data_IF_933832350446
#
_entry.id   IF_933832350446
#
_cell.length_a   1.000
_cell.length_b   1.000
_cell.length_c   1.000
_cell.angle_alpha   90.00
_cell.angle_beta   90.00
_cell.angle_gamma   90.00
#
_symmetry.space_group_name_H-M   'P 1'
#
loop_
_entity.id
_entity.type
_entity.pdbx_description
1 polymer ?
#
# COMPACT_ATOMS: atom_id res chain seq x y z
N UNK A 1 8.05 -42.02 -21.67
CA UNK A 1 7.86 -41.19 -22.37
C UNK A 1 7.39 -40.21 -21.40
N UNK A 2 7.68 -39.88 -20.40
CA UNK A 2 7.45 -38.78 -19.67
C UNK A 2 9.24 -37.56 -19.70
N UNK A 3 8.73 -37.25 -20.22
CA UNK A 3 9.71 -35.98 -20.48
C UNK A 3 8.95 -34.57 -20.92
N UNK A 4 9.62 -33.58 -20.03
CA UNK A 4 9.00 -32.37 -19.77
C UNK A 4 7.75 -32.39 -18.62
N UNK A 5 8.63 -32.22 -17.60
CA UNK A 5 8.29 -31.34 -16.32
C UNK A 5 9.19 -30.37 -15.72
N UNK A 6 9.52 -29.20 -15.80
CA UNK A 6 10.21 -28.22 -15.89
C UNK A 6 10.47 -27.94 -14.47
N UNK A 7 9.36 -28.56 -13.41
CA UNK A 7 10.15 -28.00 -12.13
C UNK A 7 10.22 -29.29 -10.76
N UNK A 8 10.82 -30.58 -11.79
CA UNK A 8 10.97 -31.58 -11.38
C UNK A 8 12.36 -31.19 -10.33
N UNK A 9 13.57 -30.54 -11.02
CA UNK A 9 14.76 -30.43 -10.09
C UNK A 9 14.44 -29.21 -8.85
N UNK A 10 13.16 -28.87 -8.47
CA UNK A 10 12.91 -28.00 -7.24
C UNK A 10 12.51 -28.57 -6.47
N UNK A 11 12.11 -29.93 -6.25
CA UNK A 11 11.90 -30.44 -5.05
C UNK A 11 12.64 -30.97 -4.34
N UNK A 12 14.48 -30.79 -4.25
CA UNK A 12 15.51 -31.67 -4.21
C UNK A 12 16.08 -30.42 -2.83
N UNK A 13 16.04 -29.47 -2.69
CA UNK A 13 16.72 -28.38 -2.20
C UNK A 13 15.86 -28.11 -0.43
N UNK A 14 14.72 -29.37 0.16
CA UNK A 14 14.17 -28.74 1.38
C UNK A 14 14.10 -30.07 2.15
N UNK A 15 14.88 -30.69 2.15
CA UNK A 15 14.86 -32.27 2.96
C UNK A 15 15.80 -31.52 4.12
N UNK A 16 15.35 -30.98 5.30
CA UNK A 16 16.00 -31.09 7.13
C UNK A 16 17.08 -32.16 7.29
N UNK A 17 17.69 -30.77 7.92
CA UNK A 17 18.22 -31.06 9.59
C UNK A 17 19.51 -32.03 10.36
N UNK A 18 19.99 -31.66 10.78
CA UNK A 18 20.13 -30.72 12.39
C UNK A 18 21.05 -30.24 12.60
N UNK A 19 20.82 -29.38 14.15
CA UNK A 19 20.90 -29.69 15.15
C UNK A 19 21.77 -28.45 16.18
N UNK A 20 21.76 -28.14 17.29
CA UNK A 20 21.30 -27.37 18.67
C UNK A 20 22.73 -26.73 18.61
N UNK A 21 23.07 -26.04 18.99
CA UNK A 21 24.03 -25.53 20.17
C UNK A 21 23.38 -23.81 20.51
N UNK A 22 23.68 -24.02 21.55
CA UNK A 22 23.51 -22.88 22.71
C UNK A 22 24.63 -22.05 22.73
N UNK A 23 25.00 -20.72 22.72
CA UNK A 23 25.77 -19.87 23.46
C UNK A 23 25.68 -18.40 23.81
N UNK A 24 24.77 -17.87 24.94
CA UNK A 24 25.06 -16.60 24.99
C UNK A 24 26.89 -15.95 25.42
N UNK A 25 27.36 -15.01 24.81
CA UNK A 25 29.06 -14.74 24.99
C UNK A 25 28.61 -13.02 24.73
N UNK A 26 28.57 -12.13 25.95
CA UNK A 26 28.64 -11.14 25.98
C UNK A 26 30.24 -10.48 26.29
N UNK A 27 30.98 -10.19 25.48
CA UNK A 27 31.75 -9.41 25.70
C UNK A 27 32.37 -8.46 24.87
N UNK A 28 33.03 -7.13 25.24
CA UNK A 28 33.10 -6.20 24.72
C UNK A 28 34.44 -6.20 24.12
N UNK A 29 35.00 -5.70 22.89
CA UNK A 29 36.42 -5.22 22.27
C UNK A 29 36.07 -3.66 21.60
N UNK A 30 36.98 -2.79 21.71
CA UNK A 30 37.25 -1.38 21.31
C UNK A 30 38.30 -1.65 19.91
N UNK A 31 38.06 -1.05 18.73
CA UNK A 31 38.53 -0.30 18.37
C UNK A 31 39.15 -0.31 17.09
N UNK A 32 38.80 1.56 16.36
CA UNK A 32 39.74 1.95 15.04
C UNK A 32 38.88 2.06 14.08
N UNK A 33 38.22 2.93 13.56
CA UNK A 33 38.70 3.84 12.89
C UNK A 33 38.17 3.28 11.13
N UNK A 34 37.07 3.67 10.47
CA UNK A 34 36.98 4.15 9.51
C UNK A 34 35.98 5.70 9.84
N UNK A 35 35.89 6.22 9.79
CA UNK A 35 34.57 7.40 9.95
C UNK A 35 34.58 7.52 8.40
N UNK A 36 34.16 6.74 7.86
CA UNK A 36 33.41 7.31 6.50
C UNK A 36 32.54 8.13 6.51
N UNK A 37 32.87 9.40 6.29
CA UNK A 37 31.84 10.53 6.93
C UNK A 37 30.87 10.54 5.85
N UNK A 38 29.30 10.72 6.82
CA UNK A 38 28.36 10.24 5.57
C UNK A 38 28.39 11.06 4.49
N UNK A 39 28.24 10.66 3.68
CA UNK A 39 28.36 10.78 1.90
C UNK A 39 27.11 11.61 2.29
N UNK A 40 26.69 13.08 2.13
CA UNK A 40 25.99 13.63 2.31
C UNK A 40 25.41 14.06 1.20
N UNK A 41 24.52 12.95 0.93
CA UNK A 41 23.86 12.32 -0.69
C UNK A 41 23.09 13.92 -0.77
N UNK A 42 23.61 14.65 -1.80
CA UNK A 42 22.76 15.60 -1.69
C UNK A 42 21.69 15.40 -2.23
N UNK A 43 20.68 15.65 -1.39
CA UNK A 43 19.28 15.20 -1.55
C UNK A 43 18.93 15.98 -2.69
N UNK A 44 18.46 15.52 -3.73
CA UNK A 44 18.09 16.67 -5.13
C UNK A 44 17.12 17.04 -4.50
N UNK A 45 16.53 18.59 -5.03
CA UNK A 45 15.26 19.05 -4.48
C UNK A 45 14.03 18.37 -5.10
N UNK A 46 13.40 17.66 -4.62
CA UNK A 46 12.19 17.35 -5.58
C UNK A 46 11.27 17.87 -5.93
N UNK A 47 10.55 17.91 -6.86
CA UNK A 47 9.47 18.66 -7.92
C UNK A 47 8.14 18.30 -7.47
N UNK A 48 7.12 18.65 -6.68
CA UNK A 48 5.89 18.51 -6.25
C UNK A 48 5.12 18.06 -7.07
N UNK A 49 5.60 18.87 -8.52
CA UNK A 49 4.56 18.23 -9.99
C UNK A 49 4.96 17.19 -10.46
N UNK A 50 6.11 16.46 -10.36
CA UNK A 50 6.36 15.39 -10.46
C UNK A 50 6.65 14.59 -9.91
N UNK A 51 7.34 14.69 -8.67
CA UNK A 51 7.66 13.46 -7.78
C UNK A 51 6.71 12.86 -7.06
N UNK A 52 6.53 11.97 -6.39
CA UNK A 52 5.84 11.11 -4.91
C UNK A 52 5.70 11.63 -4.22
N UNK A 53 5.34 12.36 -3.33
CA UNK A 53 5.20 12.48 -1.94
C UNK A 53 5.84 11.52 -0.95
N UNK A 54 5.41 10.02 -1.27
CA UNK A 54 5.86 9.19 -0.41
C UNK A 54 6.54 7.67 -1.21
N UNK A 55 7.44 7.05 -0.75
CA UNK A 55 7.86 5.89 -1.39
C UNK A 55 6.88 4.63 -1.35
N UNK A 56 7.08 3.44 -1.75
CA UNK A 56 6.22 2.39 -1.92
C UNK A 56 6.08 1.74 -0.91
N UNK A 57 7.02 1.44 -0.17
CA UNK A 57 7.41 1.09 1.72
C UNK A 57 6.71 1.97 2.72
N UNK A 58 6.50 2.79 2.26
CA UNK A 58 5.51 3.63 3.45
C UNK A 58 4.25 3.30 3.44
N UNK A 59 3.50 3.01 2.49
CA UNK A 59 1.97 2.62 2.36
C UNK A 59 1.61 1.10 2.95
N UNK A 60 0.59 1.52 3.76
CA UNK A 60 0.53 0.61 4.59
C UNK A 60 -0.97 -0.88 3.68
N UNK A 61 -0.91 -1.83 3.11
CA UNK A 61 -2.27 -2.32 2.15
C UNK A 61 -3.09 -2.98 3.32
N UNK A 62 -4.37 -2.56 3.15
CA UNK A 62 -5.71 -3.24 3.64
C UNK A 62 -6.69 -4.09 3.28
N UNK A 63 -7.43 -5.25 3.25
CA UNK A 63 -7.90 -4.85 2.52
C UNK A 63 -10.15 -4.45 3.47
N UNK A 64 -10.55 -3.99 1.56
CA UNK A 64 -11.94 -3.39 2.21
C UNK A 64 -12.74 -4.21 1.97
N UNK A 65 -13.74 -4.48 2.74
CA UNK A 65 -15.30 -5.15 2.31
C UNK A 65 -16.39 -4.32 1.86
N UNK A 66 -16.17 -4.00 0.95
CA UNK A 66 -16.95 -2.99 0.12
C UNK A 66 -17.48 -4.50 -1.03
N UNK A 67 -18.97 -4.17 -1.45
CA UNK A 67 -19.31 -4.84 -2.77
C UNK A 67 -18.41 -4.46 -3.59
N UNK A 68 -18.26 -5.36 -4.30
CA UNK A 68 -17.60 -5.37 -5.97
C UNK A 68 -17.75 -4.24 -6.37
N UNK A 69 -19.35 -3.65 -6.75
CA UNK A 69 -19.86 -2.36 -7.06
C UNK A 69 -19.56 -0.86 -7.04
N UNK A 70 -18.91 -1.17 -5.57
CA UNK A 70 -18.88 -0.12 -4.62
C UNK A 70 -17.43 0.41 -4.83
N UNK A 71 -16.48 -0.72 -5.45
CA UNK A 71 -14.94 -0.95 -4.93
C UNK A 71 -14.75 -0.46 -6.74
N UNK A 72 -15.81 -0.69 -7.94
CA UNK A 72 -15.46 -0.22 -9.33
C UNK A 72 -15.99 1.00 -9.65
N UNK A 73 -17.00 1.26 -8.61
CA UNK A 73 -17.19 3.21 -8.85
C UNK A 73 -15.96 3.40 -8.35
N UNK A 74 -15.66 3.56 -6.80
CA UNK A 74 -14.39 3.95 -6.68
C UNK A 74 -13.23 4.27 -7.27
N UNK A 75 -12.70 2.85 -8.02
CA UNK A 75 -11.48 2.94 -9.10
C UNK A 75 -11.52 3.36 -10.32
N UNK A 76 -13.18 3.85 -10.84
CA UNK A 76 -13.90 4.84 -11.80
C UNK A 76 -13.15 5.91 -11.56
N UNK A 77 -14.01 6.42 -10.50
CA UNK A 77 -14.01 7.82 -10.01
C UNK A 77 -12.34 8.56 -9.46
N UNK A 78 -11.41 7.24 -8.90
CA UNK A 78 -10.20 7.82 -8.98
C UNK A 78 -9.89 8.09 -10.06
N UNK A 79 -9.39 7.57 -11.05
CA UNK A 79 -9.40 7.52 -12.36
C UNK A 79 -9.71 8.30 -13.66
N UNK A 80 -10.99 8.82 -13.34
CA UNK A 80 -11.65 9.92 -14.34
C UNK A 80 -11.67 10.94 -13.87
N UNK A 81 -11.97 11.13 -12.81
CA UNK A 81 -12.35 12.05 -11.82
C UNK A 81 -11.19 12.59 -11.20
N UNK A 82 -10.86 11.85 -10.16
CA UNK A 82 -10.09 12.75 -9.28
C UNK A 82 -8.29 12.81 -9.76
N UNK A 83 -8.04 11.95 -10.71
CA UNK A 83 -6.69 11.88 -11.70
C UNK A 83 -6.55 12.70 -12.99
N UNK A 84 -7.49 12.68 -13.23
CA UNK A 84 -8.26 13.90 -14.67
C UNK A 84 -7.97 15.41 -13.54
N UNK A 85 -8.35 15.63 -12.63
CA UNK A 85 -8.76 17.42 -12.03
C UNK A 85 -7.19 17.43 -11.90
N UNK A 86 -6.52 16.24 -11.22
CA UNK A 86 -4.76 16.59 -10.94
C UNK A 86 -3.97 16.73 -11.97
N UNK A 87 -4.35 16.07 -13.18
CA UNK A 87 -3.54 16.49 -14.42
C UNK A 87 -3.97 17.52 -14.80
N UNK A 88 -5.32 18.39 -14.85
CA UNK A 88 -5.68 19.27 -15.78
C UNK A 88 -4.95 20.26 -14.37
N UNK A 89 -4.47 20.44 -13.24
CA UNK A 89 -3.66 21.01 -12.60
C UNK A 89 -2.22 21.15 -12.50
N UNK A 90 -1.79 20.28 -13.51
CA UNK A 90 -0.37 20.05 -14.04
C UNK A 90 0.26 18.88 -13.09
N UNK A 91 -0.11 18.10 -12.29
CA UNK A 91 0.55 17.27 -11.85
C UNK A 91 1.18 15.87 -12.70
N UNK A 92 1.77 15.08 -12.32
CA UNK A 92 2.58 13.91 -13.38
C UNK A 92 2.81 13.07 -12.36
N UNK A 93 3.05 11.70 -13.18
CA UNK A 93 3.71 10.30 -12.35
C UNK A 93 2.75 10.45 -10.79
N UNK A 94 1.00 10.52 -11.06
CA UNK A 94 0.28 10.28 -9.70
C UNK A 94 -0.31 8.75 -10.14
N UNK A 95 0.24 8.60 -8.54
CA UNK A 95 0.04 7.02 -8.24
C UNK A 95 -1.33 7.10 -7.25
N UNK A 96 -2.13 5.87 -7.46
CA UNK A 96 -2.90 5.63 -6.94
C UNK A 96 -2.90 5.56 -5.37
N UNK A 97 -1.57 5.11 -5.08
CA UNK A 97 -1.22 5.30 -3.05
C UNK A 97 -1.78 6.71 -2.65
N UNK A 98 -0.98 7.48 -3.40
CA UNK A 98 -1.01 9.19 -3.18
C UNK A 98 -2.65 9.68 -3.07
N UNK A 99 -3.16 9.63 -4.32
CA UNK A 99 -4.69 9.94 -4.01
C UNK A 99 -5.75 9.35 -3.23
N UNK A 100 -5.24 7.67 -2.91
CA UNK A 100 -6.12 6.92 -1.87
C UNK A 100 -5.82 7.40 -0.32
N UNK A 101 -4.22 7.97 0.05
CA UNK A 101 -3.75 8.29 0.99
C UNK A 101 -4.73 9.70 1.57
N UNK A 102 -4.26 11.02 0.11
CA UNK A 102 -5.18 11.89 0.60
C UNK A 102 -6.56 12.15 0.65
N UNK A 103 -7.12 11.01 -0.15
CA UNK A 103 -8.76 10.81 0.08
C UNK A 103 -9.35 10.42 1.54
N UNK A 104 -8.05 9.45 2.08
CA UNK A 104 -8.06 8.80 3.32
C UNK A 104 -8.11 9.69 4.77
N UNK A 105 -6.82 10.93 4.28
CA UNK A 105 -6.94 12.27 5.10
C UNK A 105 -8.00 12.72 4.97
N UNK A 106 -8.33 13.28 3.91
CA UNK A 106 -10.25 13.90 3.61
C UNK A 106 -10.88 13.66 4.40
N UNK A 107 -11.46 12.50 4.87
CA UNK A 107 -12.36 11.51 5.07
C UNK A 107 -12.34 12.09 6.79
N UNK A 108 -10.37 12.00 7.39
CA UNK A 108 -11.20 12.23 8.83
C UNK A 108 -10.78 13.60 9.10
N UNK A 109 -10.10 14.50 8.55
CA UNK A 109 -9.90 15.82 8.90
C UNK A 109 -11.44 16.88 8.38
N UNK A 110 -12.13 16.54 7.45
CA UNK A 110 -13.20 17.36 6.59
C UNK A 110 -14.49 16.31 7.75
N UNK A 111 -14.40 15.86 8.93
CA UNK A 111 -15.67 15.39 9.37
C UNK A 111 -16.77 14.66 9.46
N UNK A 112 -16.68 13.57 8.00
CA UNK A 112 -17.83 13.35 6.91
C UNK A 112 -18.36 12.50 7.62
N UNK A 113 -18.55 12.42 9.37
CA UNK A 113 -19.29 11.30 9.87
C UNK A 113 -20.53 11.06 9.89
N UNK A 114 -21.00 12.46 9.81
CA UNK A 114 -22.81 12.77 9.95
C UNK A 114 -23.18 11.82 8.27
N UNK A 115 -22.43 12.26 7.25
CA UNK A 115 -22.93 11.89 5.92
C UNK A 115 -22.39 10.22 5.48
N UNK A 116 -21.11 9.68 6.36
CA UNK A 116 -21.32 8.39 6.27
C UNK A 116 -22.80 7.28 6.92
N UNK A 117 -23.01 8.46 8.14
CA UNK A 117 -23.63 7.18 9.32
C UNK A 117 -24.58 7.58 8.34
N UNK A 118 -25.63 8.68 7.54
CA UNK A 118 -27.08 8.65 6.92
C UNK A 118 -26.91 7.45 6.18
N UNK A 119 -25.34 7.92 4.79
CA UNK A 119 -25.53 6.59 3.84
C UNK A 119 -25.44 5.13 4.61
N UNK A 120 -25.22 5.15 5.78
CA UNK A 120 -25.11 3.83 6.07
C UNK A 120 -26.99 3.15 6.62
N UNK A 121 -27.37 4.27 7.20
CA UNK A 121 -28.91 4.40 7.44
C UNK A 121 -29.90 4.01 6.05
N UNK A 122 -29.64 4.90 5.01
CA UNK A 122 -30.06 4.54 3.79
C UNK A 122 -29.74 3.23 3.07
N UNK A 123 -28.56 2.68 3.20
CA UNK A 123 -28.38 1.51 2.90
C UNK A 123 -29.29 0.60 3.39
N UNK A 124 -29.92 0.16 4.68
CA UNK A 124 -30.37 -0.57 5.92
C UNK A 124 -32.05 0.04 5.50
N UNK A 125 -32.36 1.14 4.98
CA UNK A 125 -33.68 1.40 4.66
C UNK A 125 -34.02 0.72 3.47
N UNK A 126 -33.11 0.94 2.46
CA UNK A 126 -32.96 0.32 0.73
C UNK A 126 -33.11 -1.38 0.91
N UNK A 127 -32.30 -1.75 1.58
CA UNK A 127 -32.68 -3.19 2.16
C UNK A 127 -33.78 -4.11 2.15
N UNK A 128 -34.48 -3.18 3.29
CA UNK A 128 -35.87 -2.98 4.05
C UNK A 128 -37.43 -3.24 3.04
N UNK A 129 -36.80 -2.60 1.81
CA UNK A 129 -37.59 -1.88 0.95
C UNK A 129 -37.52 -2.91 -0.46
N UNK A 130 -36.86 -3.40 -0.54
CA UNK A 130 -36.37 -4.39 -1.75
C UNK A 130 -37.41 -5.79 -1.68
N UNK A 131 -38.09 -6.36 -1.76
CA UNK A 131 -38.77 -7.17 -1.32
C UNK A 131 -37.79 -8.80 -2.28
N UNK A 132 -37.71 -9.73 -0.96
CA UNK A 132 -36.79 -10.48 -1.61
C UNK A 132 -37.83 -11.34 -2.94
N UNK A 133 -37.01 -11.21 -4.14
CA UNK A 133 -37.35 -11.81 -5.40
C UNK A 133 -36.58 -13.35 -6.09
#
# INVERSE_FOLDING_TARGET
MSEDDPFADLGETLEDEPDDETQETDEASDSETTAEAPVQESVKPRDPMTDTAFSYEAAKQRPFYARETTIEDFDSWLKYELERELNQQGYQNIVVREMTDALLRTVVEEDIVEEVAERFEQARESALSEPDE
#
